data_IF_447364593315
#
_entry.id   IF_447364593315
#
_cell.length_a   1.000
_cell.length_b   1.000
_cell.length_c   1.000
_cell.angle_alpha   90.00
_cell.angle_beta   90.00
_cell.angle_gamma   90.00
#
_symmetry.space_group_name_H-M   'P 1'
#
loop_
_entity.id
_entity.type
_entity.pdbx_description
1 polymer ?
#
# COMPACT_ATOMS: atom_id res chain seq x y z
N UNK A 1 -27.13 -65.56 -0.81
CA UNK A 1 -25.79 -65.41 -0.58
C UNK A 1 -24.69 -64.18 -0.70
N UNK A 2 -24.31 -64.01 0.50
CA UNK A 2 -23.49 -62.77 0.25
C UNK A 2 -23.80 -61.53 0.43
N UNK A 3 -23.80 -61.15 1.46
CA UNK A 3 -22.38 -60.05 1.71
C UNK A 3 -21.99 -60.63 3.12
N UNK A 4 -20.69 -60.16 3.47
CA UNK A 4 -19.50 -60.20 4.57
C UNK A 4 -18.84 -59.09 4.89
N UNK A 5 -18.73 -57.88 6.25
CA UNK A 5 -17.64 -57.72 6.87
C UNK A 5 -16.41 -56.92 6.43
N UNK A 6 -16.07 -56.28 6.45
CA UNK A 6 -15.50 -55.44 8.23
C UNK A 6 -15.03 -53.49 7.53
N UNK A 7 -15.14 -52.94 8.60
CA UNK A 7 -14.07 -51.88 8.91
C UNK A 7 -13.71 -50.10 8.67
N UNK A 8 -14.09 -49.19 10.05
CA UNK A 8 -13.91 -48.15 9.85
C UNK A 8 -14.45 -46.44 9.56
N UNK A 9 -15.04 -45.95 10.61
CA UNK A 9 -14.46 -44.78 11.23
C UNK A 9 -13.73 -43.46 10.79
N UNK A 10 -13.89 -42.55 10.77
CA UNK A 10 -13.31 -41.49 10.49
C UNK A 10 -13.71 -40.48 9.51
N UNK A 11 -15.23 -39.80 9.73
CA UNK A 11 -15.06 -38.63 9.37
C UNK A 11 -14.58 -37.63 9.34
N UNK A 12 -13.28 -37.10 9.20
CA UNK A 12 -12.46 -36.12 9.75
C UNK A 12 -12.09 -35.33 8.64
N UNK A 13 -11.63 -33.70 8.48
CA UNK A 13 -11.04 -33.02 7.67
C UNK A 13 -12.13 -32.75 6.70
N UNK A 14 -12.73 -31.11 7.83
CA UNK A 14 -13.32 -29.71 7.11
C UNK A 14 -13.31 -29.18 8.16
N UNK A 15 -12.74 -28.41 8.32
CA UNK A 15 -13.11 -27.31 9.31
C UNK A 15 -11.72 -26.79 10.45
N UNK A 16 -10.77 -26.49 9.38
CA UNK A 16 -9.75 -25.69 10.12
C UNK A 16 -9.66 -24.16 10.09
N UNK A 17 -10.59 -23.07 10.68
CA UNK A 17 -10.49 -21.88 10.45
C UNK A 17 -9.15 -21.58 11.67
N UNK A 18 -8.61 -20.52 11.88
CA UNK A 18 -7.16 -20.70 12.29
C UNK A 18 -7.12 -20.30 13.84
N UNK A 19 -6.15 -20.82 14.42
CA UNK A 19 -6.03 -21.44 15.93
C UNK A 19 -6.44 -20.47 16.39
N UNK A 20 -7.18 -20.61 17.87
CA UNK A 20 -6.83 -19.91 19.39
C UNK A 20 -5.56 -20.18 19.63
N UNK A 21 -5.28 -18.87 20.05
CA UNK A 21 -4.27 -19.43 21.32
C UNK A 21 -4.18 -19.65 22.50
N UNK A 22 -3.88 -20.64 22.89
CA UNK A 22 -4.03 -21.47 24.35
C UNK A 22 -3.75 -20.78 25.40
N UNK A 23 -4.85 -20.75 26.71
CA UNK A 23 -4.79 -19.97 27.91
C UNK A 23 -3.61 -19.31 28.27
N UNK A 24 -2.13 -19.36 28.23
CA UNK A 24 -1.07 -18.95 28.61
C UNK A 24 -0.90 -17.54 27.84
N UNK A 25 -1.31 -17.63 26.39
CA UNK A 25 -0.99 -16.12 25.56
C UNK A 25 -2.33 -15.31 25.75
N UNK A 26 -3.23 -15.72 26.26
CA UNK A 26 -4.25 -14.99 26.03
C UNK A 26 -4.13 -13.50 26.79
N UNK A 27 -3.34 -13.59 28.05
CA UNK A 27 -2.84 -12.31 28.53
C UNK A 27 -2.06 -11.07 28.03
N UNK A 28 -1.16 -11.64 26.97
CA UNK A 28 -0.18 -11.30 26.19
C UNK A 28 -1.21 -10.67 25.03
N UNK A 29 -1.85 -11.15 24.55
CA UNK A 29 -3.04 -11.12 23.59
C UNK A 29 -3.83 -9.85 23.96
N UNK A 30 -4.42 -10.50 25.39
CA UNK A 30 -5.48 -9.17 25.34
C UNK A 30 -4.98 -7.40 26.12
N UNK A 31 -3.33 -7.74 26.49
CA UNK A 31 -2.54 -6.44 26.23
C UNK A 31 -1.90 -5.50 25.24
N UNK A 32 -1.98 -6.53 23.68
CA UNK A 32 -1.56 -5.99 22.64
C UNK A 32 -3.38 -5.80 22.05
N UNK A 33 -4.44 -5.92 22.72
CA UNK A 33 -5.25 -5.18 22.75
C UNK A 33 -6.35 -4.07 22.79
N UNK A 34 -5.60 -3.47 23.90
CA UNK A 34 -5.92 -2.56 24.80
C UNK A 34 -6.85 -0.84 24.06
N UNK A 35 -6.65 -0.66 23.25
CA UNK A 35 -7.07 0.31 22.44
C UNK A 35 -7.00 0.49 20.88
N UNK A 36 -7.89 1.50 20.52
CA UNK A 36 -8.94 0.66 20.04
C UNK A 36 -10.19 1.66 19.97
N UNK A 37 -10.08 3.05 20.10
CA UNK A 37 -11.35 3.92 20.34
C UNK A 37 -12.08 4.02 19.53
N UNK A 38 -13.32 3.97 19.70
CA UNK A 38 -14.68 4.21 19.04
C UNK A 38 -14.95 5.52 18.78
N UNK A 39 -14.75 5.56 17.06
CA UNK A 39 -14.99 7.23 16.26
C UNK A 39 -16.25 7.21 16.30
N UNK A 40 -16.82 8.38 16.75
CA UNK A 40 -18.54 8.40 16.50
C UNK A 40 -18.72 9.45 15.09
N UNK A 41 -18.79 8.77 14.23
CA UNK A 41 -18.87 9.45 13.25
C UNK A 41 -20.16 10.43 12.94
N UNK A 42 -19.81 11.74 12.53
CA UNK A 42 -20.99 12.72 12.30
C UNK A 42 -20.52 13.28 10.85
N UNK A 43 -21.35 12.86 9.99
CA UNK A 43 -22.46 13.48 9.10
C UNK A 43 -21.08 14.17 8.46
N UNK A 44 -20.23 14.03 7.65
CA UNK A 44 -20.07 14.54 6.10
C UNK A 44 -18.57 13.06 5.54
N UNK A 45 -19.10 12.83 4.68
CA UNK A 45 -18.20 11.75 4.02
C UNK A 45 -17.15 11.53 3.54
N UNK A 46 -15.89 12.61 3.88
CA UNK A 46 -15.08 13.24 3.76
C UNK A 46 -13.61 12.74 4.16
N UNK A 47 -13.62 12.70 5.36
CA UNK A 47 -12.00 11.97 6.14
C UNK A 47 -12.92 11.00 6.72
N UNK A 48 -11.93 9.78 6.61
CA UNK A 48 -11.97 8.51 7.24
C UNK A 48 -11.03 8.30 8.32
N UNK A 49 -11.74 8.09 9.57
CA UNK A 49 -10.49 8.40 10.72
C UNK A 49 -10.89 6.87 11.76
N UNK A 50 -9.63 6.53 11.86
CA UNK A 50 -9.63 5.13 12.72
C UNK A 50 -8.36 5.19 14.08
N UNK A 51 -8.36 4.96 14.99
CA UNK A 51 -7.23 4.99 16.29
C UNK A 51 -7.08 3.26 15.90
N UNK A 52 -6.11 3.64 17.20
CA UNK A 52 -4.82 2.13 17.10
C UNK A 52 -5.02 2.40 18.99
N UNK A 53 -4.06 1.29 19.39
CA UNK A 53 -4.08 1.07 20.73
C UNK A 53 -2.96 2.41 21.25
N UNK A 54 -3.75 3.07 22.00
CA UNK A 54 -3.29 4.58 22.69
C UNK A 54 -3.40 5.64 22.70
N UNK A 55 -4.70 6.06 21.94
CA UNK A 55 -5.48 7.09 21.30
C UNK A 55 -5.54 7.88 22.34
N UNK A 56 -4.92 9.17 22.22
CA UNK A 56 -5.58 10.29 23.45
C UNK A 56 -6.72 10.77 23.21
N UNK A 57 -7.83 10.48 24.29
CA UNK A 57 -9.55 10.84 24.09
C UNK A 57 -8.96 12.45 23.89
N UNK A 58 -10.25 12.84 23.17
CA UNK A 58 -10.15 14.20 23.10
C UNK A 58 -10.77 14.35 21.77
N UNK A 59 -11.24 16.20 21.25
CA UNK A 59 -11.60 16.62 20.44
C UNK A 59 -10.82 17.48 19.34
N UNK A 60 -10.38 16.76 18.34
CA UNK A 60 -9.46 16.94 17.08
C UNK A 60 -10.39 18.10 15.79
N UNK A 61 -9.91 19.39 15.87
CA UNK A 61 -10.62 20.03 14.35
C UNK A 61 -9.37 20.12 13.41
N UNK A 62 -9.81 19.26 12.53
CA UNK A 62 -9.10 18.73 11.00
C UNK A 62 -9.35 19.60 9.57
N UNK A 63 -8.62 20.59 9.11
CA UNK A 63 -8.60 20.62 8.10
C UNK A 63 -7.63 20.16 6.93
N UNK A 64 -8.10 19.81 5.83
CA UNK A 64 -7.39 19.26 5.06
C UNK A 64 -7.15 19.99 3.84
N UNK A 65 -6.18 20.75 3.12
CA UNK A 65 -6.33 21.86 2.17
C UNK A 65 -5.22 21.40 0.96
N UNK A 66 -4.53 20.40 1.48
CA UNK A 66 -3.95 19.88 0.06
C UNK A 66 -4.29 18.20 0.43
N UNK A 67 -4.15 17.78 -0.64
CA UNK A 67 -4.05 15.78 -0.64
C UNK A 67 -2.82 15.44 -1.10
N UNK A 68 -1.88 14.49 -0.42
CA UNK A 68 -0.32 14.18 -1.19
C UNK A 68 -0.75 13.61 -3.02
N UNK A 69 0.26 13.71 -3.91
CA UNK A 69 0.00 13.27 -4.98
C UNK A 69 1.47 12.19 -5.36
N UNK A 70 1.29 11.14 -6.11
CA UNK A 70 2.34 10.54 -6.20
C UNK A 70 2.74 10.83 -8.00
N UNK A 71 3.80 11.22 -8.09
CA UNK A 71 4.37 11.75 -9.30
C UNK A 71 4.29 10.59 -10.57
N UNK A 72 4.04 11.19 -11.65
CA UNK A 72 3.41 9.85 -12.76
C UNK A 72 4.23 10.65 -13.99
N UNK A 73 5.18 10.08 -14.48
CA UNK A 73 5.77 9.90 -15.87
C UNK A 73 5.72 9.07 -16.93
N UNK A 74 5.05 9.66 -18.48
CA UNK A 74 5.27 9.08 -18.94
C UNK A 74 6.16 9.19 -20.58
N UNK A 75 6.62 8.62 -21.31
CA UNK A 75 7.39 8.47 -22.40
C UNK A 75 6.66 8.83 -23.19
N UNK A 76 7.54 9.78 -23.60
CA UNK A 76 6.99 11.21 -25.01
C UNK A 76 7.98 11.33 -25.97
N UNK A 77 8.30 9.61 -27.08
CA UNK A 77 9.31 9.65 -27.89
C UNK A 77 8.82 10.43 -29.11
N UNK A 78 9.32 11.16 -29.60
CA UNK A 78 8.62 11.92 -31.49
C UNK A 78 8.62 9.79 -32.06
N UNK A 79 9.29 8.66 -32.06
CA UNK A 79 9.26 7.69 -32.73
C UNK A 79 7.67 6.98 -31.31
N UNK A 80 6.81 6.70 -32.59
CA UNK A 80 6.03 5.97 -31.72
C UNK A 80 6.27 4.51 -31.74
N UNK A 81 6.23 3.91 -30.36
CA UNK A 81 6.05 2.63 -30.09
C UNK A 81 4.88 1.75 -30.88
N UNK A 82 5.72 1.07 -31.84
CA UNK A 82 4.58 0.16 -32.36
C UNK A 82 3.81 -1.09 -31.91
N UNK A 83 4.87 -2.06 -30.73
CA UNK A 83 4.66 -2.74 -30.46
C UNK A 83 5.13 -2.96 -28.75
N UNK A 84 4.81 -3.94 -27.63
CA UNK A 84 5.25 -3.88 -26.69
C UNK A 84 6.30 -4.73 -26.41
N UNK A 85 6.37 -5.35 -27.85
CA UNK A 85 7.84 -6.49 -27.92
C UNK A 85 9.17 -5.82 -28.62
N UNK A 86 8.79 -4.59 -29.41
CA UNK A 86 9.80 -4.31 -30.36
C UNK A 86 11.28 -3.86 -28.87
N UNK A 87 12.48 -3.51 -29.23
CA UNK A 87 13.71 -3.65 -28.62
C UNK A 87 13.62 -2.42 -28.85
N UNK A 88 13.26 -1.52 -27.75
CA UNK A 88 13.82 -0.32 -27.69
C UNK A 88 15.30 0.43 -27.20
N UNK A 89 15.97 -0.65 -26.86
CA UNK A 89 17.29 -0.35 -26.39
C UNK A 89 18.34 -0.32 -27.67
N UNK A 90 19.59 -0.19 -27.31
CA UNK A 90 20.74 -0.42 -28.48
C UNK A 90 21.71 -1.75 -28.63
N UNK A 91 21.84 -2.65 -29.45
CA UNK A 91 22.75 -3.40 -29.14
C UNK A 91 24.21 -3.43 -28.76
N UNK A 92 24.77 -2.44 -28.11
CA UNK A 92 25.84 -1.97 -27.59
C UNK A 92 26.42 -2.50 -26.26
N UNK A 93 25.39 -3.06 -25.72
CA UNK A 93 25.69 -3.54 -24.39
C UNK A 93 25.25 -4.86 -24.28
N UNK A 94 25.98 -6.11 -23.50
CA UNK A 94 24.96 -7.54 -23.05
C UNK A 94 24.10 -6.96 -21.98
N UNK A 95 24.92 -6.09 -20.80
CA UNK A 95 23.79 -5.74 -19.90
C UNK A 95 23.35 -3.94 -19.78
N UNK A 96 22.42 -3.31 -19.33
CA UNK A 96 22.10 -1.81 -19.23
C UNK A 96 21.93 -1.90 -17.64
N UNK A 97 21.56 -0.64 -17.33
CA UNK A 97 21.18 -0.33 -15.49
C UNK A 97 20.16 0.68 -16.20
N UNK A 98 19.02 0.34 -15.73
CA UNK A 98 18.07 2.06 -15.54
C UNK A 98 17.82 2.18 -13.70
N UNK A 99 18.34 3.31 -13.81
CA UNK A 99 18.91 3.91 -12.33
C UNK A 99 17.91 4.75 -11.89
N UNK A 100 17.24 5.24 -11.25
CA UNK A 100 15.91 5.95 -10.49
C UNK A 100 16.80 6.11 -9.22
N UNK A 101 16.58 7.66 -8.77
CA UNK A 101 17.16 8.72 -7.80
C UNK A 101 15.58 9.21 -7.57
N UNK A 102 15.50 8.78 -5.95
CA UNK A 102 14.92 10.10 -5.02
C UNK A 102 15.56 10.32 -4.15
N UNK A 103 14.93 12.00 -3.49
CA UNK A 103 15.09 12.16 -2.02
C UNK A 103 15.02 11.27 -1.00
N UNK A 104 13.79 10.99 -0.98
CA UNK A 104 13.10 10.29 0.05
C UNK A 104 14.16 8.54 -0.03
N UNK A 105 15.15 8.16 -0.54
CA UNK A 105 15.42 7.20 -0.88
C UNK A 105 17.18 7.68 -0.29
N UNK A 106 17.96 6.47 0.24
CA UNK A 106 19.48 6.90 0.57
C UNK A 106 20.34 6.35 -0.53
N UNK A 107 20.24 5.29 -1.11
CA UNK A 107 20.90 5.06 -2.70
C UNK A 107 19.42 4.92 -3.43
N UNK A 108 20.29 5.48 -4.66
CA UNK A 108 19.81 5.00 -6.31
C UNK A 108 18.83 3.65 -6.14
N UNK A 109 17.76 3.04 -6.90
CA UNK A 109 17.65 2.05 -7.29
C UNK A 109 17.78 1.86 -8.68
N UNK A 110 18.40 0.56 -8.63
CA UNK A 110 18.97 0.38 -9.96
C UNK A 110 18.45 -1.22 -10.19
N UNK A 111 17.77 -1.15 -12.42
CA UNK A 111 17.00 -2.14 -12.27
C UNK A 111 17.78 -2.89 -13.33
N UNK A 112 18.40 -4.23 -13.35
CA UNK A 112 19.52 -4.24 -14.43
C UNK A 112 18.87 -5.01 -15.25
N UNK A 113 18.93 -4.57 -16.59
CA UNK A 113 18.56 -5.35 -18.15
C UNK A 113 19.32 -6.06 -19.07
N UNK A 114 19.37 -7.31 -19.42
CA UNK A 114 19.94 -8.08 -20.29
C UNK A 114 19.85 -7.72 -21.82
N UNK A 115 20.34 -7.96 -22.41
CA UNK A 115 20.49 -7.24 -23.88
C UNK A 115 18.49 -7.68 -24.33
N UNK A 116 18.41 -8.78 -24.62
CA UNK A 116 17.20 -9.01 -24.89
C UNK A 116 15.33 -8.21 -24.18
N UNK A 117 16.17 -7.63 -23.14
CA UNK A 117 15.15 -7.06 -21.57
C UNK A 117 14.85 -5.65 -22.06
N UNK A 118 14.88 -4.85 -23.44
CA UNK A 118 14.60 -3.59 -23.53
C UNK A 118 13.37 -3.59 -24.32
N UNK A 119 12.15 -4.58 -24.27
CA UNK A 119 10.84 -4.11 -24.42
C UNK A 119 10.00 -3.53 -23.57
N UNK A 120 8.96 -2.68 -24.51
CA UNK A 120 7.93 -2.72 -22.81
C UNK A 120 7.49 -3.44 -21.76
N UNK A 121 7.17 -4.58 -22.32
CA UNK A 121 6.88 -5.66 -21.76
C UNK A 121 7.87 -5.81 -20.60
N UNK A 122 9.32 -5.96 -21.02
CA UNK A 122 10.37 -6.33 -19.66
C UNK A 122 10.75 -5.34 -18.86
N UNK A 123 10.32 -4.30 -19.67
CA UNK A 123 11.07 -2.98 -18.60
C UNK A 123 10.12 -2.79 -17.57
N UNK A 124 8.62 -2.94 -18.22
CA UNK A 124 7.35 -2.85 -17.05
C UNK A 124 7.83 -3.54 -16.16
N UNK A 125 7.70 -4.86 -16.34
CA UNK A 125 8.12 -6.19 -15.43
C UNK A 125 9.21 -5.96 -14.71
N UNK A 126 10.38 -5.76 -15.04
CA UNK A 126 11.78 -5.23 -14.38
C UNK A 126 11.11 -4.50 -13.13
N UNK A 127 10.46 -3.21 -13.44
CA UNK A 127 10.59 -2.26 -12.61
C UNK A 127 9.28 -2.60 -11.49
N UNK A 128 8.63 -3.18 -12.29
CA UNK A 128 7.55 -3.99 -11.10
C UNK A 128 8.02 -4.84 -10.10
N UNK A 129 8.92 -5.71 -10.93
CA UNK A 129 9.50 -6.87 -10.10
C UNK A 129 10.85 -6.53 -9.01
N UNK A 130 11.13 -5.22 -9.11
CA UNK A 130 11.99 -4.66 -7.88
C UNK A 130 11.95 -4.28 -6.49
N UNK A 131 10.25 -4.19 -6.55
CA UNK A 131 9.01 -3.98 -5.28
C UNK A 131 9.86 -2.62 -4.59
N UNK A 132 10.06 -1.62 -5.47
CA UNK A 132 10.26 -0.59 -5.25
C UNK A 132 9.34 0.80 -4.71
N UNK A 133 8.03 0.46 -4.69
CA UNK A 133 7.39 1.93 -4.53
C UNK A 133 7.12 2.70 -6.18
N UNK A 134 7.66 2.26 -6.55
CA UNK A 134 7.51 2.63 -7.98
C UNK A 134 6.65 1.34 -8.67
N UNK A 135 4.99 1.80 -9.35
CA UNK A 135 4.60 0.89 -10.71
C UNK A 135 4.75 1.10 -11.97
N UNK A 136 4.91 0.37 -12.76
CA UNK A 136 5.33 0.47 -14.56
C UNK A 136 3.91 -0.11 -14.88
N UNK A 137 3.34 0.77 -16.36
CA UNK A 137 2.25 0.15 -16.58
C UNK A 137 2.55 0.36 -17.80
N UNK A 138 1.67 0.24 -19.00
CA UNK A 138 1.80 0.22 -20.17
C UNK A 138 0.64 0.55 -20.84
N UNK A 139 0.45 1.77 -21.66
CA UNK A 139 -1.23 2.34 -22.19
C UNK A 139 -1.25 2.12 -23.12
N UNK A 140 -2.20 1.59 -24.00
CA UNK A 140 -2.74 1.80 -25.23
C UNK A 140 -3.07 2.62 -25.66
N UNK A 141 -1.86 3.88 -26.73
CA UNK A 141 -3.12 5.20 -27.18
C UNK A 141 -3.70 4.64 -27.89
N UNK A 142 -2.95 4.34 -29.12
CA UNK A 142 -4.04 3.66 -29.94
C UNK A 142 -3.80 2.19 -30.67
N UNK A 143 -4.29 2.02 -31.73
CA UNK A 143 -3.65 0.47 -32.53
C UNK A 143 -2.22 1.00 -33.01
N UNK A 144 -1.25 0.54 -32.85
CA UNK A 144 0.22 0.41 -32.90
C UNK A 144 1.03 1.68 -31.93
N UNK A 145 0.39 2.12 -31.32
CA UNK A 145 0.93 3.39 -30.41
C UNK A 145 0.78 2.61 -28.86
N UNK A 146 1.82 2.81 -28.15
CA UNK A 146 2.05 2.65 -27.14
C UNK A 146 2.60 3.07 -26.02
N UNK A 147 2.64 3.48 -24.51
CA UNK A 147 3.28 4.70 -23.89
C UNK A 147 3.78 4.01 -22.31
N UNK A 148 5.02 4.32 -21.86
CA UNK A 148 5.26 3.42 -20.53
C UNK A 148 4.98 4.45 -19.85
N UNK A 149 3.91 3.97 -18.72
CA UNK A 149 3.81 5.03 -17.55
C UNK A 149 4.30 4.63 -16.39
N UNK A 150 5.25 5.32 -16.07
CA UNK A 150 5.69 5.16 -14.43
C UNK A 150 5.19 5.74 -13.40
N UNK A 151 4.86 5.38 -11.87
CA UNK A 151 4.04 6.28 -11.19
C UNK A 151 5.02 6.01 -9.76
N UNK A 152 5.18 7.00 -8.99
CA UNK A 152 5.85 6.60 -7.78
C UNK A 152 5.30 6.54 -6.98
N UNK A 153 5.55 6.95 -5.90
CA UNK A 153 4.41 6.82 -4.18
C UNK A 153 4.22 8.17 -4.11
N UNK A 154 3.22 8.75 -3.10
CA UNK A 154 2.93 9.67 -2.74
C UNK A 154 3.92 10.66 -2.08
N UNK A 155 4.26 12.16 -2.57
CA UNK A 155 5.06 12.93 -2.42
C UNK A 155 6.07 13.32 -2.68
N UNK A 156 6.55 14.76 -2.09
CA UNK A 156 7.79 15.63 -3.00
C UNK A 156 8.54 14.78 -3.23
N UNK A 157 9.56 14.07 -1.84
CA UNK A 157 10.40 13.26 -1.61
C UNK A 157 10.71 12.28 -2.44
N UNK A 158 9.46 11.47 -2.96
CA UNK A 158 9.49 10.24 -4.22
C UNK A 158 9.19 10.76 -5.33
N UNK A 159 9.75 12.26 -5.94
CA UNK A 159 9.67 12.31 -6.94
C UNK A 159 11.19 11.72 -7.85
N UNK A 160 10.90 11.56 -9.24
CA UNK A 160 12.19 10.26 -9.57
C UNK A 160 12.68 11.19 -10.58
N UNK A 161 14.03 10.91 -10.94
CA UNK A 161 15.17 11.35 -11.62
C UNK A 161 15.50 9.79 -11.94
N UNK A 162 15.51 9.89 -13.95
CA UNK A 162 15.70 8.67 -14.36
C UNK A 162 16.71 8.41 -15.18
N UNK A 163 17.94 7.89 -15.30
CA UNK A 163 18.66 7.58 -16.09
C UNK A 163 19.17 6.29 -17.10
N UNK A 164 19.39 5.84 -18.22
CA UNK A 164 19.73 4.57 -18.09
C UNK A 164 21.56 4.31 -18.37
N UNK A 165 22.33 3.93 -18.15
CA UNK A 165 23.77 3.19 -17.83
C UNK A 165 23.78 2.30 -18.80
N UNK A 166 24.64 2.33 -19.53
CA UNK A 166 25.06 1.16 -21.17
C UNK A 166 23.95 1.26 -22.06
N UNK A 167 23.45 2.00 -22.33
CA UNK A 167 22.34 1.99 -23.60
C UNK A 167 21.58 3.20 -23.71
N UNK A 168 22.30 4.08 -24.66
CA UNK A 168 22.25 5.27 -25.33
C UNK A 168 20.67 6.20 -25.71
N UNK A 169 20.21 4.69 -26.74
CA UNK A 169 19.21 4.82 -27.32
C UNK A 169 17.81 4.62 -26.18
N UNK A 170 17.85 3.68 -25.14
CA UNK A 170 17.16 3.55 -23.93
C UNK A 170 17.12 4.44 -22.77
N UNK A 171 18.24 5.12 -22.52
CA UNK A 171 18.11 6.40 -21.85
C UNK A 171 17.55 7.75 -22.59
N UNK A 172 17.78 7.83 -23.97
CA UNK A 172 16.92 9.31 -25.03
C UNK A 172 15.26 8.60 -24.51
N UNK A 173 14.68 7.65 -24.38
CA UNK A 173 13.39 7.00 -24.33
C UNK A 173 12.84 7.59 -22.86
N UNK A 174 13.81 7.45 -21.49
CA UNK A 174 13.54 7.07 -19.85
C UNK A 174 14.11 8.42 -19.65
N UNK A 175 14.72 9.20 -19.83
CA UNK A 175 15.63 10.05 -19.01
C UNK A 175 14.75 11.41 -18.81
N UNK A 176 14.93 11.36 -17.43
CA UNK A 176 13.90 12.43 -16.67
C UNK A 176 15.06 12.98 -15.33
N UNK A 177 15.02 14.29 -15.46
CA UNK A 177 15.65 14.80 -14.26
C UNK A 177 14.61 15.72 -13.44
N UNK A 178 14.01 15.54 -12.14
CA UNK A 178 12.97 15.92 -11.28
C UNK A 178 13.10 17.21 -10.66
N UNK A 179 14.95 17.78 -10.60
CA UNK A 179 15.01 18.78 -10.08
C UNK A 179 15.00 20.14 -11.07
N UNK A 180 15.03 20.35 -12.51
CA UNK A 180 14.90 20.62 -13.63
C UNK A 180 13.61 20.65 -14.13
N UNK A 181 12.89 19.60 -13.94
CA UNK A 181 11.84 19.20 -14.85
C UNK A 181 11.93 19.21 -16.43
N UNK A 182 13.03 18.38 -16.54
CA UNK A 182 13.57 18.21 -18.04
C UNK A 182 13.84 16.84 -18.37
N UNK A 183 14.35 16.42 -19.35
CA UNK A 183 14.26 14.68 -20.08
C UNK A 183 13.66 14.65 -21.44
N UNK A 184 13.11 13.17 -21.31
CA UNK A 184 12.73 12.83 -22.57
C UNK A 184 11.27 12.15 -22.16
N UNK A 185 10.60 12.00 -20.87
CA UNK A 185 9.35 11.27 -20.30
C UNK A 185 9.10 13.18 -20.06
N UNK A 186 7.66 13.13 -20.09
CA UNK A 186 6.85 14.08 -20.01
C UNK A 186 6.06 13.75 -18.77
N UNK A 187 6.37 14.84 -17.56
CA UNK A 187 5.41 14.34 -16.19
C UNK A 187 3.71 14.62 -16.60
N UNK A 188 2.57 14.04 -16.34
CA UNK A 188 1.41 13.80 -16.46
C UNK A 188 0.95 14.05 -14.98
N UNK A 189 1.67 14.05 -13.86
CA UNK A 189 0.84 14.67 -12.14
C UNK A 189 2.39 15.34 -11.80
N UNK A 190 2.25 15.87 -11.31
CA UNK A 190 3.60 16.81 -10.10
C UNK A 190 3.15 16.03 -8.85
N UNK A 191 4.55 15.53 -8.21
CA UNK A 191 4.41 15.09 -7.14
C UNK A 191 3.81 16.40 -5.85
N UNK A 192 2.90 16.29 -4.69
CA UNK A 192 2.69 17.10 -3.60
C UNK A 192 2.69 16.25 -2.63
N UNK A 193 3.08 16.81 -1.40
CA UNK A 193 2.59 16.43 -0.25
C UNK A 193 1.06 16.84 0.66
N UNK A 194 0.77 16.00 1.38
CA UNK A 194 -0.59 16.32 1.66
C UNK A 194 -0.14 17.41 3.19
N UNK A 195 -1.17 18.11 3.02
CA UNK A 195 -1.36 19.45 3.78
C UNK A 195 -2.51 19.39 5.03
N UNK A 196 -2.34 19.26 5.89
CA UNK A 196 -3.28 19.59 7.05
C UNK A 196 -3.10 20.53 8.35
N UNK A 197 -4.31 21.27 8.65
CA UNK A 197 -4.28 21.52 10.11
C UNK A 197 -4.66 20.48 11.26
N UNK A 198 -4.16 20.58 12.35
CA UNK A 198 -5.11 19.48 13.26
C UNK A 198 -4.95 20.90 14.67
N UNK A 199 -5.60 20.92 15.01
CA UNK A 199 -6.05 21.91 15.98
C UNK A 199 -5.34 23.25 16.11
N UNK A 200 -4.89 24.07 14.92
CA UNK A 200 -4.39 24.93 14.72
C UNK A 200 -2.91 24.69 14.28
N UNK A 201 -2.20 23.48 14.14
CA UNK A 201 -0.84 22.75 13.96
C UNK A 201 -0.39 22.61 12.16
N UNK A 202 -0.04 22.97 11.89
CA UNK A 202 0.22 22.85 10.53
C UNK A 202 1.21 21.95 10.59
N UNK A 203 0.46 20.37 9.57
CA UNK A 203 0.99 19.17 9.31
C UNK A 203 1.15 18.78 8.06
N UNK A 204 2.82 18.61 7.41
CA UNK A 204 2.66 18.29 5.98
C UNK A 204 3.30 16.91 6.01
N UNK A 205 2.98 15.87 5.19
CA UNK A 205 2.44 14.50 5.40
C UNK A 205 3.34 13.97 3.92
N UNK A 206 4.06 12.90 3.53
CA UNK A 206 4.14 12.19 2.26
C UNK A 206 3.25 11.76 1.78
N UNK A 207 1.73 10.69 2.35
CA UNK A 207 1.04 10.22 2.23
C UNK A 207 -0.46 10.37 2.61
N UNK A 208 -1.12 10.05 1.80
CA UNK A 208 -2.76 10.55 2.37
C UNK A 208 -3.39 9.61 3.55
N UNK A 209 -2.31 8.66 4.17
CA UNK A 209 -2.46 7.74 5.37
C UNK A 209 -1.64 8.14 6.60
N UNK A 210 -2.24 9.18 7.27
CA UNK A 210 -1.53 9.71 8.06
C UNK A 210 -1.67 8.83 9.38
N UNK A 211 -0.46 8.17 10.62
CA UNK A 211 -0.80 7.36 11.34
C UNK A 211 -0.69 8.60 12.47
N UNK A 212 0.22 9.08 12.56
CA UNK A 212 1.07 9.64 13.74
C UNK A 212 0.52 11.11 14.38
N UNK A 213 0.08 12.16 13.46
CA UNK A 213 -1.08 13.13 13.88
C UNK A 213 -2.09 12.78 13.65
N UNK A 214 -3.09 13.25 14.90
CA UNK A 214 -2.68 12.97 16.00
C UNK A 214 -2.05 11.50 16.72
N UNK A 215 -1.43 11.31 17.43
CA UNK A 215 -0.77 10.36 17.83
C UNK A 215 -2.13 8.95 18.20
N UNK A 216 -1.73 7.85 17.29
CA UNK A 216 -3.13 6.55 17.72
C UNK A 216 -3.65 7.08 16.82
N UNK A 217 -4.02 7.77 16.25
CA UNK A 217 -5.35 8.12 15.65
C UNK A 217 -4.67 7.78 13.78
N UNK A 218 -5.12 7.24 13.05
CA UNK A 218 -5.00 7.27 11.70
C UNK A 218 -6.21 8.16 10.81
N UNK A 219 -5.33 8.95 10.40
CA UNK A 219 -6.82 9.69 9.17
C UNK A 219 -6.41 9.30 7.62
N UNK A 220 -6.83 8.69 7.05
CA UNK A 220 -7.12 8.59 5.43
C UNK A 220 -8.04 9.80 4.47
N UNK A 221 -6.65 10.32 3.84
CA UNK A 221 -7.37 11.38 3.64
C UNK A 221 -7.92 11.63 2.11
N UNK A 222 -9.08 11.32 1.78
CA UNK A 222 -10.13 11.26 0.31
C UNK A 222 -10.46 12.47 -0.10
N UNK A 223 -10.21 13.09 0.40
CA UNK A 223 -10.73 14.94 0.15
C UNK A 223 -10.06 16.11 1.06
N UNK A 224 -10.36 17.13 0.32
CA UNK A 224 -10.41 18.74 1.04
C UNK A 224 -11.35 18.83 1.98
N UNK A 225 -11.04 19.09 3.28
CA UNK A 225 -11.95 19.35 4.07
C UNK A 225 -11.66 20.74 4.93
N UNK A 226 -12.79 21.29 5.76
CA UNK A 226 -12.23 22.49 6.60
C UNK A 226 -13.03 22.16 7.62
N UNK A 227 -12.78 22.57 8.81
CA UNK A 227 -12.90 22.45 10.08
C UNK A 227 -13.91 21.22 10.52
N UNK A 228 -13.49 20.25 9.89
CA UNK A 228 -14.15 18.82 10.65
C UNK A 228 -13.57 18.54 12.16
N UNK A 229 -14.72 18.00 12.59
CA UNK A 229 -14.64 17.95 14.23
C UNK A 229 -14.75 16.40 14.47
N UNK A 230 -13.48 15.90 14.76
CA UNK A 230 -13.47 14.37 15.17
C UNK A 230 -12.91 14.36 16.76
N UNK A 231 -14.01 13.48 17.02
CA UNK A 231 -14.06 13.44 18.51
C UNK A 231 -13.37 11.73 19.49
N UNK A 232 -12.57 11.26 19.50
CA UNK A 232 -11.78 9.98 19.87
C UNK A 232 -12.49 10.06 21.52
N UNK A 233 -13.39 8.82 21.70
CA UNK A 233 -13.55 8.45 22.78
C UNK A 233 -12.93 7.12 23.84
N UNK A 234 -13.09 7.01 24.67
CA UNK A 234 -12.62 5.66 25.28
C UNK A 234 -13.93 4.93 24.78
N UNK A 235 -13.44 3.69 24.55
CA UNK A 235 -14.24 2.54 24.14
C UNK A 235 -14.04 1.05 24.93
N UNK A 236 -15.13 0.50 25.69
CA UNK A 236 -14.89 -0.90 26.11
C UNK A 236 -15.51 -1.65 25.59
N UNK A 237 -16.07 -1.83 24.28
CA UNK A 237 -17.26 -2.29 23.69
C UNK A 237 -16.59 -3.52 23.25
N UNK A 238 -15.21 -3.40 22.48
CA UNK A 238 -14.32 -4.68 22.39
C UNK A 238 -13.76 -5.55 23.81
N UNK A 239 -13.50 -4.64 24.54
CA UNK A 239 -13.28 -5.70 25.57
C UNK A 239 -14.18 -6.75 26.30
N UNK A 240 -15.63 -5.77 26.01
CA UNK A 240 -16.15 -6.54 26.31
C UNK A 240 -17.31 -7.64 25.35
N UNK A 241 -17.02 -7.57 24.10
CA UNK A 241 -17.07 -8.23 23.33
C UNK A 241 -16.20 -9.59 23.26
N UNK A 242 -14.70 -9.19 23.94
CA UNK A 242 -13.44 -10.24 24.13
C UNK A 242 -13.85 -10.95 24.81
N UNK A 243 -14.38 -10.29 26.39
CA UNK A 243 -15.04 -11.46 27.78
C UNK A 243 -15.94 -12.00 27.03
N UNK A 244 -16.98 -11.75 26.43
CA UNK A 244 -17.98 -12.49 25.89
C UNK A 244 -17.85 -13.95 25.13
N UNK A 245 -16.94 -13.45 24.17
CA UNK A 245 -16.48 -14.79 23.21
C UNK A 245 -15.49 -15.27 24.09
N UNK A 246 -14.75 -15.44 24.67
CA UNK A 246 -14.08 -16.03 25.79
C UNK A 246 -15.22 -16.72 26.34
N UNK A 247 -16.10 -16.50 27.57
CA UNK A 247 -17.12 -16.89 28.09
C UNK A 247 -18.09 -17.97 27.17
N UNK A 248 -18.21 -17.83 25.90
CA UNK A 248 -18.87 -18.76 25.25
C UNK A 248 -18.29 -20.26 24.65
N UNK A 249 -16.43 -19.43 24.51
CA UNK A 249 -15.74 -20.41 24.31
C UNK A 249 -15.32 -21.99 25.61
N UNK A 250 -15.48 -21.19 26.28
CA UNK A 250 -15.80 -22.12 27.92
C UNK A 250 -16.73 -22.69 28.11
N UNK A 251 -17.82 -22.02 27.69
CA UNK A 251 -19.18 -22.81 28.25
C UNK A 251 -18.94 -23.76 26.94
N UNK A 252 -18.87 -23.65 25.70
CA UNK A 252 -18.58 -24.91 24.53
C UNK A 252 -17.85 -25.85 24.84
N UNK A 253 -16.65 -25.80 25.81
CA UNK A 253 -16.05 -26.12 26.06
C UNK A 253 -16.68 -27.81 27.35
N UNK A 254 -17.29 -26.92 28.45
CA UNK A 254 -17.96 -27.38 29.52
C UNK A 254 -19.16 -28.48 28.54
N UNK A 255 -19.75 -27.96 27.72
CA UNK A 255 -20.68 -28.60 27.22
C UNK A 255 -20.10 -30.28 26.48
N UNK A 256 -18.88 -29.98 25.87
CA UNK A 256 -18.01 -30.87 25.13
C UNK A 256 -17.79 -31.88 26.03
N UNK A 257 -17.33 -31.47 27.50
CA UNK A 257 -17.15 -32.52 28.19
C UNK A 257 -18.03 -33.04 28.76
N UNK A 258 -19.47 -32.80 28.84
CA UNK A 258 -20.26 -33.00 29.51
C UNK A 258 -21.08 -33.94 28.91
N UNK A 259 -20.91 -34.07 27.10
CA UNK A 259 -21.04 -34.83 25.98
C UNK A 259 -20.27 -35.88 26.30
N UNK A 260 -19.22 -35.70 26.60
CA UNK A 260 -18.20 -37.25 26.07
C UNK A 260 -18.12 -38.27 27.53
N UNK A 261 -18.30 -37.46 28.63
CA UNK A 261 -18.11 -38.43 30.12
C UNK A 261 -19.31 -38.86 30.07
N UNK A 262 -20.65 -38.86 29.33
CA UNK A 262 -21.54 -39.49 29.65
C UNK A 262 -21.48 -41.02 29.17
#
# INVERSE_FOLDING_TARGET
MRFSTIVSVVTLVWGISPRQPSGKNIIRWLLKKRTNGSVRYCQYTSLKVSTEAGAAPGIYTISVTQLAQAQSLRTDSPTIIASTKDALGDESSDTRTIKITQDGRKEPLEIKLNKDQTSLDEISKAINDADSGISASIVKVKDGNYQLVLTASEGLANKMTISVEGDSKLNDLLAYDSKTNTGNMKELVNAQNAQLNVNGIDIERSSNKITDAPQGVTLDLTKKVTDVRVTVTKSNDKATEAIKGWVDSYNSLIDTFNTLTK
#
